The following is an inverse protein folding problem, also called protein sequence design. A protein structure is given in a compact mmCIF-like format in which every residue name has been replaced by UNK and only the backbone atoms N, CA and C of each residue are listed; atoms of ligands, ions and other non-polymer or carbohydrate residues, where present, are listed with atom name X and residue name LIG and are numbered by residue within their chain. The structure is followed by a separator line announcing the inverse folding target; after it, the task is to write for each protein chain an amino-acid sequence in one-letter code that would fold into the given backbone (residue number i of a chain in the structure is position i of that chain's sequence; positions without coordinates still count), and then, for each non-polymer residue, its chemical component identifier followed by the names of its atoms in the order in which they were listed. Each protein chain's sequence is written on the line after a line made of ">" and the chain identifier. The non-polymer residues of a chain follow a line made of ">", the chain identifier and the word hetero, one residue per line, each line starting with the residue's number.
data_IF_005122761537
#
_entry.id   IF_005122761537
#
_cell.length_a   1.000
_cell.length_b   1.000
_cell.length_c   1.000
_cell.angle_alpha   90.00
_cell.angle_beta   90.00
_cell.angle_gamma   90.00
#
_symmetry.space_group_name_H-M   'P 1'
#
loop_
_entity.id
_entity.type
_entity.pdbx_description
1 polymer ?
#
# COMPACT_ATOMS: atom_id res chain seq x y z
N UNK A 1 -43.34 -35.04 -41.53
CA UNK A 1 -41.86 -34.54 -41.18
C UNK A 1 -41.59 -33.43 -40.05
N UNK A 2 -40.76 -33.77 -39.05
CA UNK A 2 -40.18 -32.64 -38.22
C UNK A 2 -39.79 -31.43 -37.91
N UNK A 3 -41.06 -30.72 -37.92
CA UNK A 3 -40.55 -29.04 -38.11
C UNK A 3 -40.01 -28.44 -36.90
N UNK A 4 -40.28 -29.24 -35.67
CA UNK A 4 -39.89 -28.87 -34.61
C UNK A 4 -38.17 -29.10 -34.47
N UNK A 5 -37.49 -30.08 -34.84
CA UNK A 5 -36.01 -30.09 -35.16
C UNK A 5 -35.29 -28.93 -36.15
N UNK A 6 -35.83 -28.60 -36.73
CA UNK A 6 -35.21 -27.18 -37.56
C UNK A 6 -35.25 -26.35 -37.11
N UNK A 7 -35.80 -25.96 -35.67
CA UNK A 7 -35.94 -24.53 -35.07
C UNK A 7 -35.42 -24.69 -33.52
N UNK A 8 -34.63 -26.42 -32.70
CA UNK A 8 -34.27 -26.70 -32.09
C UNK A 8 -32.66 -26.10 -32.34
N UNK A 9 -32.23 -26.73 -33.28
CA UNK A 9 -30.40 -26.66 -33.27
C UNK A 9 -30.16 -24.75 -33.19
N UNK A 10 -30.94 -24.18 -33.98
CA UNK A 10 -30.40 -22.82 -33.77
C UNK A 10 -30.36 -22.18 -32.53
N UNK A 11 -31.29 -22.70 -31.50
CA UNK A 11 -31.74 -22.24 -30.42
C UNK A 11 -30.58 -22.73 -29.59
N UNK A 12 -30.23 -23.90 -29.39
CA UNK A 12 -29.39 -24.23 -28.57
C UNK A 12 -27.99 -23.49 -28.87
N UNK A 13 -27.18 -23.31 -30.26
CA UNK A 13 -26.30 -22.46 -30.34
C UNK A 13 -26.36 -21.36 -29.99
N UNK A 14 -27.66 -20.62 -30.57
CA UNK A 14 -27.58 -19.05 -29.26
C UNK A 14 -27.50 -19.57 -28.11
N UNK A 15 -27.99 -20.33 -27.44
CA UNK A 15 -27.99 -20.48 -25.77
C UNK A 15 -26.85 -20.68 -25.69
N UNK A 16 -26.12 -21.99 -25.51
CA UNK A 16 -24.69 -21.74 -25.88
C UNK A 16 -23.80 -21.29 -25.75
N UNK A 17 -23.93 -19.99 -27.06
CA UNK A 17 -23.05 -18.62 -27.58
C UNK A 17 -23.33 -17.60 -25.68
N UNK A 18 -24.68 -17.89 -25.19
CA UNK A 18 -24.93 -16.95 -24.17
C UNK A 18 -24.12 -17.69 -22.99
N UNK A 19 -24.20 -18.83 -22.77
CA UNK A 19 -23.56 -19.67 -21.44
C UNK A 19 -22.11 -19.29 -22.06
N UNK A 20 -21.55 -19.53 -22.78
CA UNK A 20 -20.27 -19.51 -22.79
C UNK A 20 -19.84 -18.16 -22.61
N UNK A 21 -20.20 -16.96 -23.41
CA UNK A 21 -20.28 -15.31 -23.18
C UNK A 21 -20.28 -15.12 -21.60
N UNK A 22 -21.39 -15.54 -20.57
CA UNK A 22 -21.32 -15.52 -19.65
C UNK A 22 -20.20 -16.26 -18.44
N UNK A 23 -19.88 -17.17 -18.86
CA UNK A 23 -18.47 -18.06 -18.27
C UNK A 23 -17.31 -17.15 -18.64
N UNK A 24 -17.34 -16.57 -19.80
CA UNK A 24 -16.23 -15.92 -20.10
C UNK A 24 -15.95 -14.38 -19.23
N UNK A 25 -17.25 -13.74 -19.15
CA UNK A 25 -17.66 -12.89 -18.04
C UNK A 25 -16.94 -12.87 -16.72
N UNK A 26 -17.50 -14.18 -16.38
CA UNK A 26 -17.81 -14.31 -15.05
C UNK A 26 -16.17 -14.83 -14.67
N UNK A 27 -15.08 -15.43 -15.22
CA UNK A 27 -14.26 -15.85 -15.23
C UNK A 27 -13.15 -15.10 -15.41
N UNK A 28 -12.99 -13.97 -16.04
CA UNK A 28 -12.47 -12.59 -16.38
C UNK A 28 -12.80 -12.20 -14.73
N UNK A 29 -13.46 -11.79 -14.46
CA UNK A 29 -14.44 -11.27 -12.80
C UNK A 29 -13.34 -11.49 -11.95
N UNK A 30 -13.53 -12.91 -12.21
CA UNK A 30 -13.05 -13.79 -10.56
C UNK A 30 -11.14 -13.83 -10.54
N UNK A 31 -10.55 -13.54 -12.06
CA UNK A 31 -9.54 -13.19 -12.49
C UNK A 31 -8.63 -12.01 -11.64
N UNK A 32 -9.66 -11.29 -12.24
CA UNK A 32 -9.35 -9.76 -11.93
C UNK A 32 -9.71 -8.89 -10.17
N UNK A 33 -10.76 -9.74 -9.71
CA UNK A 33 -10.63 -9.94 -8.05
C UNK A 33 -9.50 -10.32 -7.56
N UNK A 34 -9.06 -11.45 -7.77
CA UNK A 34 -7.92 -12.46 -7.19
C UNK A 34 -6.77 -11.99 -7.51
N UNK A 35 -6.65 -11.08 -8.74
CA UNK A 35 -5.13 -10.10 -8.73
C UNK A 35 -5.31 -9.10 -7.86
N UNK A 36 -6.23 -8.46 -7.58
CA UNK A 36 -6.48 -7.10 -6.87
C UNK A 36 -6.07 -8.04 -5.30
N UNK A 37 -6.97 -8.80 -4.70
CA UNK A 37 -6.39 -9.18 -3.58
C UNK A 37 -5.35 -10.23 -3.60
N UNK A 38 -4.21 -10.44 -4.52
CA UNK A 38 -3.09 -10.95 -4.30
C UNK A 38 -2.21 -9.66 -4.00
N UNK A 39 -2.31 -8.49 -4.66
CA UNK A 39 -1.75 -7.52 -4.66
C UNK A 39 -2.13 -6.70 -3.13
N UNK A 40 -3.30 -6.70 -2.65
CA UNK A 40 -3.14 -6.63 -1.56
C UNK A 40 -2.80 -7.45 -0.71
N UNK A 41 -2.13 -8.52 -0.31
CA UNK A 41 -1.69 -9.36 0.61
C UNK A 41 -0.22 -8.92 0.05
N UNK A 42 0.45 -8.78 -0.98
CA UNK A 42 1.86 -8.66 -1.01
C UNK A 42 2.11 -7.27 -0.22
N UNK A 43 0.75 -6.25 -0.38
CA UNK A 43 1.40 -5.16 0.36
C UNK A 43 1.69 -5.28 2.17
N UNK A 44 0.27 -5.82 2.20
CA UNK A 44 0.47 -6.52 3.98
C UNK A 44 1.80 -7.26 4.39
N UNK A 45 2.00 -8.01 3.29
CA UNK A 45 3.46 -8.63 4.41
C UNK A 45 4.64 -8.00 3.51
N UNK A 46 4.80 -6.97 2.68
CA UNK A 46 5.40 -5.96 2.58
C UNK A 46 5.66 -5.09 3.68
N UNK A 47 4.73 -4.17 4.31
CA UNK A 47 4.53 -3.51 5.84
C UNK A 47 5.03 -4.26 6.96
N UNK A 48 4.09 -5.63 7.03
CA UNK A 48 4.86 -6.77 7.97
C UNK A 48 6.72 -6.81 8.52
N UNK A 49 7.00 -6.54 6.67
CA UNK A 49 8.52 -7.26 7.08
C UNK A 49 9.15 -5.63 7.45
N UNK A 50 8.80 -4.76 6.69
CA UNK A 50 9.08 -3.39 7.50
C UNK A 50 8.75 -3.18 8.99
N UNK A 51 8.01 -3.73 9.51
CA UNK A 51 7.89 -3.92 11.50
C UNK A 51 8.30 -4.52 11.73
N UNK A 52 8.66 -5.59 11.17
CA UNK A 52 9.51 -6.46 11.68
C UNK A 52 10.93 -5.96 11.48
N UNK A 53 11.16 -5.46 10.64
CA UNK A 53 12.68 -4.41 10.62
C UNK A 53 13.14 -3.89 11.18
N UNK A 54 12.12 -2.91 11.81
CA UNK A 54 12.11 -1.87 12.81
C UNK A 54 12.27 -2.29 13.91
N UNK A 55 11.15 -3.48 14.27
CA UNK A 55 11.54 -3.73 15.95
C UNK A 55 12.73 -4.52 16.02
N UNK A 56 13.12 -5.06 15.09
CA UNK A 56 14.87 -5.97 15.08
C UNK A 56 15.93 -4.61 15.03
N UNK A 57 15.81 -3.44 14.42
CA UNK A 57 16.30 -2.33 14.67
C UNK A 57 16.38 -1.65 16.04
N UNK A 58 15.53 -1.97 16.98
CA UNK A 58 15.49 -1.53 18.32
C UNK A 58 16.70 -2.37 19.08
N UNK A 59 17.33 -3.52 18.42
CA UNK A 59 18.22 -4.11 19.25
C UNK A 59 19.65 -3.79 18.48
N UNK A 60 19.52 -3.27 17.52
CA UNK A 60 21.18 -3.10 16.45
C UNK A 60 21.73 -1.63 17.65
N UNK A 61 23.20 -1.76 17.43
CA UNK A 61 24.25 -0.83 18.16
C UNK A 61 23.91 0.35 17.26
N UNK A 62 23.68 1.46 18.51
CA UNK A 62 23.51 2.83 17.76
C UNK A 62 24.28 3.05 16.52
N UNK A 63 24.08 4.06 15.84
CA UNK A 63 24.46 4.28 14.36
C UNK A 63 24.66 3.06 14.07
N UNK A 64 23.71 1.79 14.13
CA UNK A 64 23.68 1.04 12.56
C UNK A 64 22.84 1.56 11.29
N UNK A 65 22.65 1.42 10.76
CA UNK A 65 21.76 1.99 9.67
C UNK A 65 21.66 1.18 8.24
N UNK A 66 20.15 0.59 8.11
CA UNK A 66 20.45 -0.07 6.67
C UNK A 66 19.11 0.87 5.80
N UNK A 67 19.23 0.43 4.34
CA UNK A 67 18.52 0.82 3.37
C UNK A 67 17.37 -0.15 3.06
N UNK A 68 16.25 0.01 3.04
CA UNK A 68 15.04 -1.02 3.13
C UNK A 68 14.40 0.00 1.56
N UNK A 69 14.41 -0.51 0.78
CA UNK A 69 14.00 -0.46 -0.41
C UNK A 69 12.47 -0.02 -0.69
N UNK A 70 11.19 0.21 -0.75
CA UNK A 70 9.97 0.23 -0.52
C UNK A 70 9.78 0.12 -2.34
N UNK A 71 9.19 -1.26 -2.44
CA UNK A 71 7.95 -1.67 -3.89
C UNK A 71 6.63 -2.05 -3.26
N UNK A 72 6.04 -1.23 -3.65
CA UNK A 72 4.38 -2.06 -3.04
C UNK A 72 3.83 -1.71 -4.98
N UNK A 73 2.38 -2.32 -4.70
CA UNK A 73 1.55 -1.91 -5.77
C UNK A 73 1.82 -1.17 -6.78
N UNK A 74 1.55 -0.82 -7.74
CA UNK A 74 1.07 0.31 -8.52
C UNK A 74 -0.27 1.22 -7.84
N UNK A 75 -1.10 0.49 -7.52
CA UNK A 75 -2.28 1.22 -6.15
C UNK A 75 -1.90 1.73 -5.54
N UNK A 76 -0.76 1.88 -4.58
CA UNK A 76 -0.14 2.36 -3.48
C UNK A 76 1.07 3.87 -4.10
N UNK A 77 0.42 4.96 -3.86
CA UNK A 77 1.52 6.00 -4.04
C UNK A 77 2.32 6.13 -3.27
N UNK A 78 2.02 6.71 -2.20
CA UNK A 78 3.05 6.69 -0.56
C UNK A 78 2.54 6.09 0.33
N UNK A 79 3.54 6.03 1.48
CA UNK A 79 3.48 5.53 2.81
C UNK A 79 4.36 6.60 2.95
N UNK A 80 3.37 7.05 4.68
CA UNK A 80 3.62 8.31 5.51
C UNK A 80 3.92 7.92 7.22
N UNK A 81 4.57 8.30 7.40
CA UNK A 81 5.31 7.83 8.95
C UNK A 81 5.02 9.25 9.62
N UNK A 82 4.12 8.94 11.01
CA UNK A 82 4.04 9.99 11.79
C UNK A 82 4.62 9.65 12.89
N UNK A 83 5.20 11.16 13.84
CA UNK A 83 5.65 10.80 14.71
C UNK A 83 4.76 12.18 15.56
N UNK A 84 4.08 11.30 16.41
CA UNK A 84 3.21 12.49 17.29
C UNK A 84 4.24 12.99 18.53
N UNK A 85 5.00 12.64 18.66
CA UNK A 85 5.92 14.01 19.34
C UNK A 85 6.72 14.92 18.84
N UNK A 86 6.70 15.01 17.64
CA UNK A 86 7.09 15.90 16.78
C UNK A 86 6.01 17.09 16.29
N UNK A 87 6.85 18.34 15.62
CA UNK A 87 6.31 19.17 15.61
C UNK A 87 5.60 18.80 13.89
N UNK A 88 4.31 18.85 13.15
CA UNK A 88 4.21 19.25 11.75
C UNK A 88 4.96 19.40 10.84
N UNK A 89 5.60 18.66 9.76
CA UNK A 89 6.25 19.72 9.04
C UNK A 89 6.85 18.61 7.99
N UNK A 90 5.34 18.92 7.21
CA UNK A 90 5.83 17.19 6.29
C UNK A 90 6.39 17.60 5.33
N UNK A 91 7.02 16.25 5.12
CA UNK A 91 7.78 15.92 3.82
C UNK A 91 7.89 14.81 2.86
N UNK A 92 7.49 15.10 1.36
CA UNK A 92 7.71 13.89 0.70
C UNK A 92 8.79 13.90 0.00
N UNK A 93 9.46 12.42 0.18
CA UNK A 93 10.46 11.73 -0.14
C UNK A 93 11.86 13.28 -0.21
N UNK A 94 11.63 14.10 1.17
CA UNK A 94 12.52 15.22 1.76
C UNK A 94 12.20 16.37 1.20
N UNK A 95 11.18 16.40 0.63
CA UNK A 95 10.85 18.20 -0.33
C UNK A 95 9.27 18.67 0.55
N UNK A 96 9.16 19.68 0.83
CA UNK A 96 7.94 20.37 1.32
C UNK A 96 6.27 19.40 0.53
N UNK A 97 5.59 19.08 1.59
CA UNK A 97 4.21 19.00 0.88
C UNK A 97 3.42 19.68 0.05
N UNK A 98 3.24 19.42 -0.72
CA UNK A 98 2.00 20.36 -1.80
C UNK A 98 0.88 20.44 -0.73
N UNK A 99 0.05 21.71 -1.01
CA UNK A 99 -1.16 21.93 -0.22
C UNK A 99 -2.66 21.15 -0.37
N UNK A 100 -2.36 19.94 -1.54
CA UNK A 100 -3.06 19.13 -1.25
C UNK A 100 -2.91 17.18 -0.54
N UNK A 101 -1.23 17.29 -0.20
CA UNK A 101 -1.42 16.36 0.89
C UNK A 101 -1.18 17.00 1.84
N UNK A 102 -1.15 18.01 2.33
CA UNK A 102 -1.43 18.57 3.11
C UNK A 102 -2.41 18.60 4.31
N UNK A 103 -3.39 19.45 3.17
CA UNK A 103 -4.81 18.94 3.34
C UNK A 103 -5.24 17.46 3.83
N UNK A 104 -4.68 16.14 3.12
CA UNK A 104 -5.16 14.97 3.57
C UNK A 104 -4.69 14.88 4.67
N UNK A 105 -3.78 15.15 5.61
CA UNK A 105 -2.98 15.08 6.77
C UNK A 105 -3.75 15.65 7.95
N UNK A 106 -4.59 15.94 7.80
CA UNK A 106 -5.84 16.49 9.32
C UNK A 106 -6.79 15.18 9.55
N UNK A 107 -6.86 14.00 8.71
CA UNK A 107 -7.00 12.87 9.22
C UNK A 107 -5.41 11.99 10.26
N UNK A 108 -4.52 12.30 9.77
CA UNK A 108 -3.29 11.57 10.62
C UNK A 108 -3.42 12.43 12.16
N UNK A 109 -3.83 13.76 12.23
CA UNK A 109 -3.74 13.81 13.75
C UNK A 109 -4.93 13.18 14.38
N UNK A 110 -6.09 12.72 14.06
CA UNK A 110 -6.94 12.47 14.39
C UNK A 110 -6.91 10.85 15.14
N UNK A 111 -5.80 10.54 14.42
CA UNK A 111 -5.70 8.78 14.64
C UNK A 111 -4.61 8.41 15.34
N UNK A 112 -4.77 7.13 16.32
CA UNK A 112 -3.92 6.64 17.05
C UNK A 112 -2.65 5.65 16.15
N UNK A 113 -2.72 5.52 14.86
CA UNK A 113 -1.87 4.93 14.07
C UNK A 113 -0.75 6.00 13.70
N UNK A 114 0.70 5.50 13.42
CA UNK A 114 1.51 6.47 12.91
C UNK A 114 2.33 5.98 11.51
N UNK A 115 1.98 4.90 10.65
CA UNK A 115 1.87 4.29 9.52
C UNK A 115 0.87 4.61 8.60
N UNK A 116 0.23 5.48 7.62
CA UNK A 116 -0.60 5.77 6.69
C UNK A 116 0.03 5.81 6.00
N UNK A 117 -1.31 4.64 4.88
CA UNK A 117 -1.04 4.56 3.45
C UNK A 117 -2.11 5.19 2.50
N UNK A 118 -0.97 6.35 1.56
CA UNK A 118 -2.09 7.01 0.43
C UNK A 118 -2.21 5.91 -0.85
N UNK A 119 -3.30 5.77 -0.94
CA UNK A 119 -3.67 4.79 -2.00
C UNK A 119 -4.19 5.63 -3.70
N UNK A 120 -3.49 5.06 -4.76
CA UNK A 120 -4.40 4.75 -5.83
C UNK A 120 -5.33 4.45 -6.37
N UNK A 121 -6.41 4.18 -5.57
CA UNK A 121 -7.64 3.66 -5.88
C UNK A 121 -8.21 2.61 -4.60
N UNK A 122 -8.76 1.18 -4.51
CA UNK A 122 -9.58 0.68 -4.46
C UNK A 122 -9.10 0.06 -2.64
N UNK A 123 -7.74 0.99 -1.86
CA UNK A 123 -7.17 0.06 -0.87
C UNK A 123 -7.53 0.87 0.00
N UNK A 124 -9.32 0.52 0.99
CA UNK A 124 -9.49 1.19 1.97
C UNK A 124 -7.76 1.91 3.11
N UNK A 125 -7.23 2.74 3.92
CA UNK A 125 -6.49 3.34 3.87
C UNK A 125 -5.92 2.20 5.16
N UNK A 126 -5.03 1.85 4.45
CA UNK A 126 -4.61 1.17 5.73
C UNK A 126 -3.41 1.38 6.85
N UNK A 127 -3.83 1.62 7.80
CA UNK A 127 -3.43 2.31 9.34
C UNK A 127 -2.83 1.32 10.22
N UNK A 128 -1.56 1.62 10.38
CA UNK A 128 -0.58 0.94 10.62
C UNK A 128 0.04 1.72 11.97
N UNK A 129 0.40 0.44 13.19
CA UNK A 129 1.02 0.92 13.87
C UNK A 129 2.15 0.25 14.14
N UNK A 130 3.33 1.07 13.91
CA UNK A 130 4.91 0.91 14.33
C UNK A 130 5.16 1.01 15.38
N UNK A 131 5.73 -0.12 16.20
CA UNK A 131 6.55 0.56 18.01
C UNK A 131 7.43 1.11 17.33
N UNK A 132 8.22 2.09 18.76
CA UNK A 132 9.55 2.62 18.55
C UNK A 132 10.23 3.10 17.36
N UNK A 133 9.45 4.11 16.57
CA UNK A 133 10.23 4.75 15.42
C UNK A 133 9.76 6.10 16.10
N UNK A 134 10.67 6.74 15.41
CA UNK A 134 10.89 8.24 15.34
C UNK A 134 11.09 8.93 13.20
N UNK A 135 10.60 9.75 13.27
CA UNK A 135 11.07 10.38 11.80
C UNK A 135 11.91 11.30 12.13
N UNK A 136 13.30 11.15 11.01
CA UNK A 136 14.85 12.12 10.87
C UNK A 136 14.18 13.37 10.62
N UNK A 137 13.83 13.54 9.40
CA UNK A 137 13.95 14.46 8.39
C UNK A 137 12.63 15.17 8.09
N UNK A 138 11.06 15.03 8.52
CA UNK A 138 9.69 15.70 8.24
C UNK A 138 8.95 14.98 9.27
N UNK A 139 7.54 15.22 9.61
CA UNK A 139 6.42 15.02 10.29
C UNK A 139 5.37 15.31 9.57
N UNK A 140 4.91 14.57 9.30
CA UNK A 140 4.42 13.08 9.03
C UNK A 140 6.10 12.75 7.56
N UNK A 141 6.45 12.06 7.51
CA UNK A 141 7.51 11.79 6.52
C UNK A 141 7.30 10.97 5.47
N UNK A 142 7.00 10.80 4.74
CA UNK A 142 5.93 10.36 3.10
C UNK A 142 7.23 10.34 1.97
N UNK A 143 7.03 8.77 1.61
CA UNK A 143 8.06 8.20 1.02
C UNK A 143 6.93 7.33 -0.72
N UNK A 144 7.58 8.30 -1.64
CA UNK A 144 6.85 7.74 -2.87
C UNK A 144 7.12 6.29 -3.07
N UNK A 145 6.01 5.68 -3.66
CA UNK A 145 6.27 4.02 -4.18
C UNK A 145 7.84 3.92 -5.01
N UNK A 146 8.50 3.05 -4.84
CA UNK A 146 9.90 2.64 -5.36
C UNK A 146 10.97 3.47 -4.88
N UNK A 147 10.63 4.42 -4.06
CA UNK A 147 11.28 5.07 -3.52
C UNK A 147 12.18 4.15 -1.92
N UNK A 148 13.38 4.98 -1.73
CA UNK A 148 14.07 3.89 -0.26
C UNK A 148 14.18 4.73 1.20
N UNK A 149 13.51 3.67 1.88
CA UNK A 149 13.93 4.57 3.59
C UNK A 149 14.96 3.89 4.23
N UNK A 150 15.56 4.95 4.63
CA UNK A 150 17.02 4.70 5.87
C UNK A 150 16.15 4.18 7.23
N UNK A 151 16.20 2.91 7.95
CA UNK A 151 16.36 2.53 9.06
C UNK A 151 17.63 2.69 10.21
N UNK A 152 17.02 3.46 10.76
CA UNK A 152 18.88 3.64 11.83
C UNK A 152 18.45 3.55 13.25
N UNK A 153 19.21 3.03 14.10
CA UNK A 153 19.17 2.44 15.12
C UNK A 153 19.61 3.61 16.13
N UNK A 154 18.89 4.51 16.65
CA UNK A 154 19.23 5.56 18.02
C UNK A 154 19.32 4.39 19.19
N UNK A 155 19.62 5.94 20.17
CA UNK A 155 19.81 5.56 21.38
C UNK A 155 18.53 4.39 22.54
N UNK A 156 17.79 5.38 21.86
CA UNK A 156 16.33 4.96 22.76
C UNK A 156 15.08 4.83 21.86
N UNK A 157 15.52 5.00 20.30
CA UNK A 157 14.31 4.94 19.40
C UNK A 157 15.22 4.40 18.10
N UNK A 158 14.00 4.36 17.09
CA UNK A 158 14.35 3.46 15.26
C UNK A 158 14.07 5.05 14.78
N UNK A 159 15.64 5.51 13.94
CA UNK A 159 14.92 6.55 13.28
C UNK A 159 14.59 5.84 11.75
N UNK A 160 13.57 6.90 11.13
CA UNK A 160 12.98 6.32 9.90
C UNK A 160 12.81 7.94 9.07
N UNK A 161 14.35 8.00 7.75
CA UNK A 161 14.14 8.95 7.03
C UNK A 161 13.80 8.90 5.37
N UNK A 162 13.80 9.40 4.23
CA UNK A 162 14.01 9.27 3.47
C UNK A 162 15.40 9.08 2.75
N UNK A 163 15.40 8.18 1.54
CA UNK A 163 16.92 8.15 1.15
C UNK A 163 17.03 8.46 -0.16
N UNK A 164 17.97 10.10 -0.22
CA UNK A 164 18.43 10.39 -1.04
C UNK A 164 19.35 9.46 -1.98
N UNK A 165 19.29 9.27 -2.61
CA UNK A 165 20.19 8.70 -3.69
C UNK A 165 21.54 9.36 -4.25
#
# INVERSE_FOLDING_TARGET
>A
MKRGQLLGLPLILVFGLIVGAFILLYGTKIILDLTSEADYIEFLDNLKDLDNSIDLFSNYDIGSAKVYSMSFSEDVEAICFYDSSQTLDCKLNGEDCDETFEATFDLVKTSQFNVYVFPQGVFDQTRLEINDFKTINGNPQCVSNGQSIVISAGKDYVGVEHYAK
#
